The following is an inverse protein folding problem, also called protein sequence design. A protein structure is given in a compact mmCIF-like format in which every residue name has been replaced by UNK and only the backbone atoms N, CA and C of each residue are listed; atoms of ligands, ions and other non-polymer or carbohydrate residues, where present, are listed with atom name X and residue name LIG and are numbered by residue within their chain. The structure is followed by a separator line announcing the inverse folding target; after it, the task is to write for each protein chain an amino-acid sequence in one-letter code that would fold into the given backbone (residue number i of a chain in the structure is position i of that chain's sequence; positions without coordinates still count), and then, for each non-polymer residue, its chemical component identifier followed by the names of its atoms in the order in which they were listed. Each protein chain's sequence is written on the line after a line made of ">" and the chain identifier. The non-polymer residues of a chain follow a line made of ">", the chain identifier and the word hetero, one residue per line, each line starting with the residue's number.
data_IF_298410831791
#
_entry.id   IF_298410831791
#
_cell.length_a   1.000
_cell.length_b   1.000
_cell.length_c   1.000
_cell.angle_alpha   90.00
_cell.angle_beta   90.00
_cell.angle_gamma   90.00
#
_symmetry.space_group_name_H-M   'P 1'
#
loop_
_entity.id
_entity.type
_entity.pdbx_description
1 polymer ?
#
# COMPACT_ATOMS: atom_id res chain seq x y z
N UNK A 1 18.25 -25.87 15.70
CA UNK A 1 17.17 -25.56 15.94
C UNK A 1 16.51 -27.46 16.01
N UNK A 2 15.43 -27.08 17.16
CA UNK A 2 15.21 -28.38 17.54
C UNK A 2 14.78 -29.04 16.74
N UNK A 3 15.22 -30.27 16.08
CA UNK A 3 14.56 -31.49 15.22
C UNK A 3 13.65 -31.67 15.50
N UNK A 4 12.64 -31.98 14.69
CA UNK A 4 11.10 -31.81 14.55
C UNK A 4 10.70 -33.15 15.70
N UNK A 5 11.26 -34.59 15.13
CA UNK A 5 11.07 -34.98 16.35
C UNK A 5 11.39 -35.43 17.82
N UNK A 6 12.07 -34.23 17.89
CA UNK A 6 12.39 -34.23 19.44
C UNK A 6 11.41 -33.44 19.95
N UNK A 7 10.88 -32.81 19.29
CA UNK A 7 9.49 -31.86 19.65
C UNK A 7 8.17 -32.93 19.66
N UNK A 8 7.93 -33.53 18.28
CA UNK A 8 6.66 -34.90 18.62
C UNK A 8 7.33 -35.84 19.54
N UNK A 9 8.18 -36.26 20.11
CA UNK A 9 7.87 -37.29 21.11
C UNK A 9 8.03 -36.40 22.49
N UNK A 10 8.34 -35.62 22.80
CA UNK A 10 7.75 -34.38 23.58
C UNK A 10 6.15 -34.43 23.89
N UNK A 11 5.46 -33.91 22.78
CA UNK A 11 4.09 -33.80 23.15
C UNK A 11 3.42 -35.24 22.63
N UNK A 12 3.94 -36.46 22.44
CA UNK A 12 3.67 -37.78 22.90
C UNK A 12 3.97 -38.14 24.45
N UNK A 13 4.87 -37.67 24.97
CA UNK A 13 4.95 -38.45 26.54
C UNK A 13 4.17 -37.20 27.31
N UNK A 14 3.13 -36.02 26.51
CA UNK A 14 2.05 -35.12 27.42
C UNK A 14 3.23 -34.15 27.93
N UNK A 15 4.21 -33.50 28.04
CA UNK A 15 5.48 -32.97 28.73
C UNK A 15 4.50 -31.51 28.22
N UNK A 16 4.67 -30.48 29.20
CA UNK A 16 4.05 -29.12 29.37
C UNK A 16 5.58 -28.21 28.72
N UNK A 17 4.82 -27.27 27.73
CA UNK A 17 5.48 -26.43 27.19
C UNK A 17 6.57 -25.83 27.29
N UNK A 18 6.41 -25.42 28.55
CA UNK A 18 7.57 -24.68 29.71
C UNK A 18 8.54 -25.78 29.61
N UNK A 19 8.21 -27.13 30.26
CA UNK A 19 8.98 -28.15 30.41
C UNK A 19 9.70 -28.45 28.75
N UNK A 20 9.04 -28.68 27.61
CA UNK A 20 9.89 -28.30 26.53
C UNK A 20 10.98 -27.23 26.00
N UNK A 21 10.43 -26.16 26.17
CA UNK A 21 11.50 -24.74 26.29
C UNK A 21 12.29 -25.17 26.63
N UNK A 22 12.67 -25.50 28.08
CA UNK A 22 13.43 -25.75 28.92
C UNK A 22 14.70 -26.93 28.70
N UNK A 23 14.39 -28.01 27.79
CA UNK A 23 14.68 -29.36 27.72
C UNK A 23 15.19 -29.08 25.97
N UNK A 24 14.72 -27.84 24.87
CA UNK A 24 15.42 -28.31 23.39
C UNK A 24 15.78 -26.68 23.60
N UNK A 25 16.22 -25.43 24.60
CA UNK A 25 16.61 -24.16 24.20
C UNK A 25 16.02 -23.61 23.49
N UNK A 26 14.41 -23.98 22.96
CA UNK A 26 13.69 -22.84 22.24
C UNK A 26 12.45 -22.19 23.04
N UNK A 27 12.11 -20.96 21.99
CA UNK A 27 11.17 -20.34 23.25
C UNK A 27 9.86 -21.41 22.92
N UNK A 28 9.18 -21.20 24.10
CA UNK A 28 7.54 -21.27 24.21
C UNK A 28 6.81 -20.91 22.88
N UNK A 29 7.23 -19.91 22.71
CA UNK A 29 6.32 -19.10 21.82
C UNK A 29 6.45 -20.27 20.21
N UNK A 30 7.50 -20.91 19.96
CA UNK A 30 7.91 -21.77 18.74
C UNK A 30 7.43 -23.24 19.13
N UNK A 31 7.76 -23.80 20.34
CA UNK A 31 6.96 -24.62 20.79
C UNK A 31 5.03 -24.33 20.80
N UNK A 32 4.66 -23.84 21.07
CA UNK A 32 3.06 -23.21 20.78
C UNK A 32 2.53 -23.35 19.11
N UNK A 33 3.70 -22.57 18.32
CA UNK A 33 3.50 -22.44 16.86
C UNK A 33 3.81 -24.15 16.40
N UNK A 34 4.82 -24.63 16.94
CA UNK A 34 4.60 -26.05 16.39
C UNK A 34 3.55 -26.93 16.51
N UNK A 35 3.13 -27.10 17.90
CA UNK A 35 1.97 -27.76 18.11
C UNK A 35 0.44 -27.02 17.71
N UNK A 36 0.16 -26.25 17.54
CA UNK A 36 -0.42 -25.98 16.98
C UNK A 36 -0.43 -26.28 15.23
N UNK A 37 0.00 -26.19 14.90
CA UNK A 37 0.23 -26.92 13.17
C UNK A 37 1.74 -27.39 12.95
N UNK A 38 1.87 -28.56 13.08
CA UNK A 38 3.13 -29.17 12.61
C UNK A 38 3.46 -29.08 11.29
N UNK A 39 2.62 -29.36 10.43
CA UNK A 39 2.69 -29.58 9.35
C UNK A 39 3.00 -28.25 8.27
N UNK A 40 2.56 -27.00 8.66
CA UNK A 40 2.92 -25.80 8.50
C UNK A 40 4.07 -25.49 8.63
N UNK A 41 4.39 -26.00 10.02
CA UNK A 41 5.69 -24.88 11.15
C UNK A 41 6.96 -25.38 10.12
N UNK A 42 7.24 -24.18 9.84
CA UNK A 42 8.61 -23.99 8.65
C UNK A 42 8.41 -24.43 7.20
N UNK A 43 7.22 -23.77 7.07
CA UNK A 43 6.91 -23.57 5.31
C UNK A 43 6.69 -22.27 5.42
N UNK A 44 7.25 -22.26 3.90
CA UNK A 44 7.59 -20.34 3.89
C UNK A 44 5.80 -19.85 3.53
N UNK A 45 5.62 -19.08 4.32
CA UNK A 45 4.38 -18.46 4.25
C UNK A 45 4.55 -17.71 2.93
N UNK A 46 3.41 -17.37 2.35
CA UNK A 46 3.38 -16.06 1.04
C UNK A 46 3.59 -15.16 1.85
N UNK A 47 4.35 -14.25 1.73
CA UNK A 47 4.90 -12.89 2.51
C UNK A 47 3.46 -12.11 1.53
N UNK A 48 3.09 -12.26 0.38
CA UNK A 48 2.21 -11.28 -0.07
C UNK A 48 0.48 -10.89 0.28
N UNK A 49 -0.37 -10.28 -0.04
CA UNK A 49 -1.05 -9.81 0.14
C UNK A 49 -2.13 -10.84 -0.48
N UNK A 50 -3.30 -11.62 -0.49
CA UNK A 50 -4.01 -12.53 -0.43
C UNK A 50 -5.15 -11.93 -1.93
N UNK A 51 -4.97 -12.49 -2.80
CA UNK A 51 -5.73 -12.28 -4.19
C UNK A 51 -7.04 -12.00 -3.89
N UNK A 52 -7.81 -11.25 -4.60
CA UNK A 52 -9.55 -10.57 -4.15
C UNK A 52 -10.27 -10.81 -5.24
N UNK A 53 -9.65 -10.95 -6.57
CA UNK A 53 -10.19 -10.74 -7.87
C UNK A 53 -9.40 -12.34 -8.41
N UNK A 54 -10.73 -12.90 -9.25
CA UNK A 54 -10.26 -14.37 -9.79
C UNK A 54 -9.45 -13.70 -11.11
N UNK A 55 -8.76 -14.43 -11.97
CA UNK A 55 -8.44 -14.45 -13.28
C UNK A 55 -9.06 -14.12 -14.57
N UNK A 56 -10.41 -14.32 -14.16
CA UNK A 56 -11.50 -13.92 -14.93
C UNK A 56 -12.04 -12.80 -15.05
N UNK A 57 -12.19 -12.34 -13.97
CA UNK A 57 -12.77 -10.81 -13.64
C UNK A 57 -11.54 -9.70 -13.38
N UNK A 58 -10.54 -9.67 -13.47
CA UNK A 58 -9.44 -9.34 -13.48
C UNK A 58 -9.42 -9.07 -15.40
N UNK A 59 -9.39 -10.04 -15.85
CA UNK A 59 -9.85 -9.77 -17.50
C UNK A 59 -10.95 -9.28 -18.30
N UNK A 60 -12.03 -9.45 -17.61
CA UNK A 60 -13.35 -8.56 -17.72
C UNK A 60 -13.48 -6.93 -17.52
N UNK A 61 -12.59 -6.85 -15.86
CA UNK A 61 -12.15 -5.42 -15.69
C UNK A 61 -11.05 -4.84 -16.54
N UNK A 62 -10.39 -5.27 -17.17
CA UNK A 62 -9.23 -4.83 -18.40
C UNK A 62 -9.98 -4.74 -19.63
N UNK A 63 -10.81 -5.50 -19.69
CA UNK A 63 -11.26 -5.48 -20.89
C UNK A 63 -12.43 -4.29 -20.96
N UNK A 64 -12.93 -4.04 -19.60
CA UNK A 64 -14.15 -3.03 -19.40
C UNK A 64 -13.72 -1.39 -19.28
N UNK A 65 -12.47 -1.64 -18.56
CA UNK A 65 -11.58 -0.11 -18.18
C UNK A 65 -10.69 0.10 -19.64
N UNK A 66 -10.60 -0.42 -20.73
CA UNK A 66 -9.82 -0.68 -21.88
C UNK A 66 -11.09 -0.21 -22.88
N UNK A 67 -12.38 -0.31 -22.49
CA UNK A 67 -13.62 0.22 -23.69
C UNK A 67 -14.02 1.12 -23.43
N UNK A 68 -14.51 1.63 -21.74
CA UNK A 68 -14.73 2.71 -21.57
C UNK A 68 -13.86 4.26 -21.90
N UNK A 69 -13.70 4.35 -22.88
CA UNK A 69 -13.42 6.31 -22.82
C UNK A 69 -14.11 6.98 -22.66
N UNK A 70 -14.72 7.27 -21.20
CA UNK A 70 -15.63 8.15 -20.77
C UNK A 70 -14.95 9.61 -20.85
N UNK A 71 -15.80 10.39 -21.67
CA UNK A 71 -15.71 11.55 -21.47
C UNK A 71 -14.69 12.39 -20.04
N UNK A 72 -14.27 13.56 -20.04
CA UNK A 72 -14.17 14.45 -18.99
C UNK A 72 -14.51 14.95 -18.12
N UNK A 73 -16.20 14.90 -18.89
CA UNK A 73 -17.19 16.23 -18.19
C UNK A 73 -18.47 15.24 -17.67
N UNK A 74 -17.93 14.60 -17.06
CA UNK A 74 -18.92 14.17 -15.55
C UNK A 74 -18.56 14.70 -14.16
N UNK A 75 -18.58 15.85 -14.31
CA UNK A 75 -18.80 16.82 -13.43
C UNK A 75 -19.12 16.12 -11.67
N UNK A 76 -18.43 15.24 -11.19
CA UNK A 76 -18.14 15.53 -9.53
C UNK A 76 -16.86 15.47 -9.18
N UNK A 77 -16.33 16.32 -8.46
CA UNK A 77 -14.77 16.13 -7.79
C UNK A 77 -14.81 15.39 -6.76
N UNK A 78 -13.99 14.15 -7.19
CA UNK A 78 -13.37 12.88 -6.83
C UNK A 78 -12.28 13.42 -6.24
N UNK A 79 -11.87 13.08 -4.25
CA UNK A 79 -10.61 13.46 -3.52
C UNK A 79 -10.03 11.99 -3.44
N UNK A 80 -8.98 11.98 -3.79
CA UNK A 80 -7.90 10.79 -3.43
C UNK A 80 -7.42 10.79 -1.99
N UNK A 81 -7.37 9.80 -1.28
CA UNK A 81 -7.07 9.75 -0.24
C UNK A 81 -5.79 8.84 0.37
N UNK A 82 -5.17 9.19 1.44
CA UNK A 82 -4.01 7.60 1.85
C UNK A 82 -4.48 7.22 3.26
N UNK A 83 -4.01 5.74 3.52
CA UNK A 83 -4.62 5.28 4.53
C UNK A 83 -3.02 5.34 5.34
N UNK A 84 -2.78 6.73 6.31
CA UNK A 84 -1.87 6.71 6.94
C UNK A 84 -2.35 5.73 8.60
N UNK A 85 -1.87 4.88 9.42
CA UNK A 85 -1.90 4.04 10.36
C UNK A 85 -1.21 4.73 11.42
N UNK A 86 -2.55 6.00 12.17
CA UNK A 86 -1.64 6.58 13.28
C UNK A 86 -2.96 6.26 14.33
N UNK A 87 -2.45 6.07 15.61
CA UNK A 87 -2.99 5.71 16.69
C UNK A 87 -4.51 6.71 16.99
N UNK A 88 -5.23 5.73 17.97
CA UNK A 88 -6.41 6.11 19.16
C UNK A 88 -7.12 7.40 18.87
N UNK A 89 -7.71 7.66 18.09
CA UNK A 89 -9.26 7.67 17.81
C UNK A 89 -9.73 7.36 16.84
N UNK A 90 -10.86 7.18 16.47
CA UNK A 90 -11.63 7.01 15.48
C UNK A 90 -11.78 8.06 14.23
N UNK A 91 -10.63 8.84 13.46
CA UNK A 91 -10.77 9.93 12.74
C UNK A 91 -11.36 9.75 11.58
N UNK A 92 -11.78 8.47 11.17
CA UNK A 92 -12.45 7.95 10.18
C UNK A 92 -13.93 8.27 10.11
N UNK A 93 -14.52 8.24 11.52
CA UNK A 93 -15.81 8.85 11.21
C UNK A 93 -16.45 10.03 10.69
N UNK A 94 -15.44 11.40 11.95
CA UNK A 94 -15.68 12.79 11.40
C UNK A 94 -15.07 12.83 9.99
N UNK A 95 -13.94 12.09 9.53
CA UNK A 95 -13.76 13.21 8.28
C UNK A 95 -14.68 12.00 7.54
N UNK A 96 -15.30 10.82 7.49
CA UNK A 96 -16.08 10.34 6.31
C UNK A 96 -17.31 10.89 6.55
N UNK A 97 -17.88 11.75 7.59
CA UNK A 97 -18.75 12.46 7.91
C UNK A 97 -18.81 14.09 7.04
N UNK A 98 -17.68 14.76 7.21
CA UNK A 98 -17.12 15.49 6.41
C UNK A 98 -16.90 15.27 5.23
N UNK A 99 -16.67 13.88 4.65
CA UNK A 99 -16.52 14.42 3.01
C UNK A 99 -17.97 14.05 2.40
N UNK A 100 -18.62 13.38 3.38
CA UNK A 100 -20.57 13.17 2.56
C UNK A 100 -21.09 13.89 2.91
N UNK A 101 -21.07 15.12 3.81
CA UNK A 101 -21.70 16.49 3.91
C UNK A 101 -20.98 17.30 2.96
N UNK A 102 -20.15 17.32 2.30
CA UNK A 102 -20.13 18.22 1.17
C UNK A 102 -20.30 17.23 -0.64
N UNK A 103 -20.39 15.84 -0.19
CA UNK A 103 -21.18 15.33 -1.62
C UNK A 103 -20.22 14.96 -2.15
N UNK A 104 -18.44 14.05 -1.64
CA UNK A 104 -17.24 14.23 -1.86
C UNK A 104 -17.69 12.21 -1.85
N UNK A 105 -17.46 11.43 -3.07
CA UNK A 105 -17.03 10.15 -3.47
C UNK A 105 -15.79 10.20 -2.87
N UNK A 106 -15.38 9.48 -2.07
CA UNK A 106 -14.26 8.74 -1.56
C UNK A 106 -13.98 7.27 -2.36
N UNK A 107 -12.39 7.22 -3.11
CA UNK A 107 -12.70 5.84 -3.69
C UNK A 107 -11.58 5.05 -3.05
N UNK A 108 -12.35 3.57 -3.04
CA UNK A 108 -11.65 2.42 -1.95
C UNK A 108 -10.16 2.36 -2.63
N UNK A 109 -9.31 2.82 -1.87
CA UNK A 109 -7.99 2.78 -2.20
C UNK A 109 -7.07 1.51 -1.35
N UNK A 110 -6.12 0.69 -2.11
CA UNK A 110 -5.60 0.04 -2.04
C UNK A 110 -3.99 0.47 -1.06
N UNK A 111 -4.32 -0.11 -0.05
CA UNK A 111 -3.28 0.01 0.92
C UNK A 111 -1.88 0.18 0.48
N UNK A 112 -0.87 0.54 0.70
CA UNK A 112 0.96 0.36 0.44
C UNK A 112 1.58 0.64 -1.55
N UNK A 113 0.11 2.00 -2.26
CA UNK A 113 0.36 2.31 -3.46
C UNK A 113 0.17 3.50 -3.54
N UNK A 114 1.87 3.97 -3.40
CA UNK A 114 2.48 5.49 -3.99
C UNK A 114 2.23 5.21 -5.46
N UNK A 115 3.05 4.33 -6.43
CA UNK A 115 2.21 3.90 -7.68
C UNK A 115 1.21 4.39 -8.28
N UNK A 116 0.04 4.72 -7.35
CA UNK A 116 -1.45 4.77 -8.09
C UNK A 116 -1.49 6.42 -7.31
N UNK A 117 -1.05 7.24 -6.32
CA UNK A 117 -0.98 8.23 -6.21
C UNK A 117 -0.78 9.23 -7.23
N UNK A 118 -1.54 10.05 -7.96
CA UNK A 118 -0.97 11.29 -8.73
C UNK A 118 0.02 12.35 -7.97
N UNK A 119 -0.30 12.52 -6.37
CA UNK A 119 0.26 13.53 -5.62
C UNK A 119 2.07 13.12 -5.18
N UNK A 120 2.31 12.01 -4.86
CA UNK A 120 3.48 11.53 -4.95
C UNK A 120 4.54 11.73 -6.37
N UNK A 121 3.54 11.61 -7.33
CA UNK A 121 4.25 11.88 -9.31
C UNK A 121 4.72 13.52 -9.39
N UNK A 122 3.70 14.83 -8.73
CA UNK A 122 3.97 15.94 -8.31
C UNK A 122 5.11 16.27 -7.21
N UNK A 123 5.14 15.55 -6.23
CA UNK A 123 6.03 15.76 -5.04
C UNK A 123 7.40 15.13 -5.64
N UNK A 124 7.48 14.14 -6.57
CA UNK A 124 9.29 14.14 -7.01
C UNK A 124 9.73 14.87 -8.26
N UNK A 125 9.19 15.72 -9.06
CA UNK A 125 9.05 16.86 -9.70
C UNK A 125 9.42 18.07 -8.62
N UNK A 126 8.65 18.22 -7.98
CA UNK A 126 8.75 19.60 -7.29
C UNK A 126 10.02 19.50 -6.73
N UNK A 127 10.15 18.72 -5.76
CA UNK A 127 11.61 18.08 -5.07
C UNK A 127 12.69 18.04 -6.11
N UNK A 128 12.67 17.35 -7.37
CA UNK A 128 13.31 17.93 -8.28
C UNK A 128 14.22 18.95 -8.93
N UNK A 129 13.05 20.13 -8.93
CA UNK A 129 12.93 21.28 -9.31
C UNK A 129 13.61 22.37 -8.48
N UNK A 130 13.12 22.03 -6.97
CA UNK A 130 13.60 22.82 -6.39
C UNK A 130 15.11 22.64 -6.26
N UNK A 131 15.86 21.58 -6.07
CA UNK A 131 16.80 21.22 -5.54
C UNK A 131 17.83 20.80 -6.88
N UNK A 132 17.32 21.06 -8.13
CA UNK A 132 18.33 21.26 -9.55
C UNK A 132 19.89 21.83 -9.50
N UNK A 133 20.18 21.25 -9.66
CA UNK A 133 21.73 21.93 -9.87
C UNK A 133 22.11 21.35 -8.51
N UNK A 134 21.69 20.80 -7.15
CA UNK A 134 22.16 20.90 -6.02
C UNK A 134 22.09 22.15 -5.01
N UNK A 135 21.04 22.81 -5.74
CA UNK A 135 20.74 24.02 -4.67
C UNK A 135 20.42 23.88 -3.72
N UNK A 136 20.90 24.69 -2.29
CA UNK A 136 20.69 24.29 -1.07
C UNK A 136 19.75 25.11 -0.57
N UNK A 137 19.24 25.54 0.87
CA UNK A 137 18.53 26.38 0.89
C UNK A 137 18.77 26.83 2.31
N UNK A 138 19.02 27.55 2.86
CA UNK A 138 19.88 27.77 4.15
C UNK A 138 18.35 28.55 5.49
N UNK A 139 17.44 28.58 4.97
CA UNK A 139 16.35 28.93 6.30
C UNK A 139 14.91 28.81 5.81
N UNK A 140 13.80 28.55 6.16
CA UNK A 140 12.79 28.07 6.00
C UNK A 140 11.84 28.77 5.07
N UNK A 141 12.44 29.92 4.84
CA UNK A 141 11.26 31.26 3.91
C UNK A 141 12.19 31.01 2.80
N UNK A 142 13.67 31.23 2.63
CA UNK A 142 14.07 30.60 1.25
C UNK A 142 13.50 29.43 0.30
N UNK A 143 13.20 28.32 1.29
CA UNK A 143 12.78 26.74 1.38
C UNK A 143 11.56 27.18 0.27
N UNK A 144 10.32 27.67 1.72
CA UNK A 144 8.92 27.66 0.93
C UNK A 144 8.99 28.66 -0.24
N UNK A 145 9.67 30.28 -0.54
CA UNK A 145 9.36 30.61 -1.50
C UNK A 145 9.56 29.91 -2.58
N UNK A 146 11.07 28.91 -3.20
CA UNK A 146 11.41 28.79 -3.95
C UNK A 146 10.40 27.12 -3.84
N UNK A 147 9.75 26.46 -3.67
CA UNK A 147 8.62 25.40 -3.59
C UNK A 147 7.17 26.47 -4.56
N UNK A 148 7.18 27.97 -3.83
CA UNK A 148 5.88 28.07 -4.47
C UNK A 148 6.24 28.42 -5.73
N UNK A 149 7.54 29.01 -6.00
CA UNK A 149 8.03 29.72 -7.52
C UNK A 149 7.80 28.40 -8.33
N UNK A 150 8.88 27.24 -8.19
CA UNK A 150 8.72 25.91 -8.71
C UNK A 150 7.17 25.19 -8.97
N UNK A 151 6.52 25.64 -7.91
CA UNK A 151 4.82 25.18 -7.92
C UNK A 151 3.79 25.99 -9.08
N UNK A 152 4.75 27.12 -9.17
CA UNK A 152 3.90 27.81 -10.23
C UNK A 152 4.10 27.42 -11.28
N UNK A 153 5.19 27.43 -12.09
CA UNK A 153 5.83 26.90 -13.04
C UNK A 153 5.55 25.29 -13.47
N UNK A 154 4.99 24.50 -12.99
CA UNK A 154 4.19 23.31 -13.49
C UNK A 154 3.19 23.54 -14.29
N UNK A 155 3.33 23.02 -15.08
CA UNK A 155 1.71 23.60 -16.37
C UNK A 155 0.64 22.26 -16.05
N UNK A 156 -0.60 22.79 -16.28
CA UNK A 156 -1.81 22.53 -16.33
C UNK A 156 -1.50 20.91 -16.82
N UNK A 157 -0.97 21.27 -17.99
CA UNK A 157 -1.15 19.76 -18.98
C UNK A 157 0.02 19.09 -18.68
N UNK A 158 0.08 18.96 -17.52
CA UNK A 158 1.02 18.21 -17.06
C UNK A 158 0.29 17.64 -15.85
N UNK A 159 -0.50 18.35 -14.99
CA UNK A 159 -1.09 18.03 -14.11
C UNK A 159 -2.04 17.22 -15.15
N UNK A 160 -2.84 17.18 -15.98
CA UNK A 160 -3.70 16.14 -17.23
C UNK A 160 -3.51 14.95 -17.44
N UNK A 161 -2.08 15.31 -17.92
CA UNK A 161 -1.26 13.89 -18.51
C UNK A 161 -1.20 13.06 -17.06
N UNK A 162 -1.04 13.47 -16.22
CA UNK A 162 -1.00 12.50 -14.83
C UNK A 162 -2.34 11.84 -14.37
N UNK A 163 -3.76 12.49 -14.44
CA UNK A 163 -4.77 11.86 -14.27
C UNK A 163 -4.92 11.16 -15.14
N UNK A 164 -4.83 11.42 -16.97
CA UNK A 164 -5.18 10.79 -17.83
C UNK A 164 -3.94 9.26 -18.20
N UNK A 165 -3.23 9.12 -17.27
CA UNK A 165 -1.72 8.12 -17.10
C UNK A 165 -2.62 7.21 -15.91
N UNK A 166 -3.41 7.44 -14.96
CA UNK A 166 -4.13 6.72 -13.89
C UNK A 166 -5.11 5.60 -14.32
N UNK A 167 -5.80 5.70 -15.67
CA UNK A 167 -6.25 4.07 -15.72
C UNK A 167 -5.56 3.28 -16.44
N UNK A 168 -4.55 3.50 -16.90
CA UNK A 168 -2.85 2.31 -17.41
C UNK A 168 -1.95 2.25 -15.86
N UNK A 169 -2.05 2.73 -14.78
CA UNK A 169 -1.44 2.60 -14.05
C UNK A 169 -2.10 1.54 -13.33
N UNK A 170 -2.90 1.98 -13.16
CA UNK A 170 -4.30 0.96 -12.41
C UNK A 170 -4.21 -0.21 -13.08
N UNK A 171 -4.29 -0.38 -14.54
CA UNK A 171 -4.31 -1.31 -15.32
C UNK A 171 -3.32 -2.63 -14.75
N UNK A 172 -1.65 -1.79 -14.94
CA UNK A 172 -0.36 -2.50 -14.88
C UNK A 172 -0.73 -3.11 -13.11
N UNK A 173 -0.98 -1.96 -12.26
CA UNK A 173 -1.53 -2.78 -10.85
C UNK A 173 -2.21 -3.89 -11.39
N UNK A 174 -3.62 -3.98 -11.98
CA UNK A 174 -4.14 -5.44 -12.04
C UNK A 174 -3.22 -6.48 -12.31
N UNK A 175 -2.07 -6.17 -14.12
CA UNK A 175 -1.94 -7.06 -14.42
C UNK A 175 -0.38 -7.85 -13.86
N UNK A 176 -0.07 -7.15 -13.07
CA UNK A 176 0.92 -7.21 -11.98
C UNK A 176 0.81 -7.93 -10.79
N UNK A 177 -0.80 -8.43 -10.88
CA UNK A 177 -1.30 -9.03 -9.12
C UNK A 177 -1.18 -8.31 -7.93
N UNK A 178 -1.01 -6.79 -8.05
CA UNK A 178 -0.56 -5.80 -6.96
C UNK A 178 0.66 -5.66 -7.10
N UNK A 179 1.54 -6.44 -8.02
CA UNK A 179 2.93 -5.74 -7.77
C UNK A 179 3.49 -4.69 -8.34
N UNK A 180 4.53 -3.92 -8.01
CA UNK A 180 4.83 -2.98 -8.60
C UNK A 180 5.02 -2.43 -9.55
N UNK A 181 4.19 -1.29 -10.39
CA UNK A 181 4.06 -0.88 -11.45
C UNK A 181 5.43 -0.54 -12.59
N UNK A 182 5.68 -0.24 -13.42
CA UNK A 182 6.80 0.79 -14.19
C UNK A 182 7.29 1.67 -13.66
N UNK A 183 6.11 2.87 -13.13
CA UNK A 183 5.77 3.91 -13.29
C UNK A 183 7.06 4.24 -12.17
#
# INVERSE_FOLDING_TARGET
>A
MPERGQVDLMVQLNMSVSLMSARIHCSRTLNNCYISDPVAYGTSKSTGRPRKLKQQDERNVARAASNTMESAKDNNPKIWKHHAPNHEANPYNSTRAFLASKKIKVLDWPACSPDLNPTESIWGILTKSVYKNGKQYNSISELKDAVKTEWSEIPPSYLENLFNSMPNRIFQVIQKNGGFTSY
#
